data_IF_459828476046
#
_entry.id   IF_459828476046
#
_cell.length_a   1.000
_cell.length_b   1.000
_cell.length_c   1.000
_cell.angle_alpha   90.00
_cell.angle_beta   90.00
_cell.angle_gamma   90.00
#
_symmetry.space_group_name_H-M   'P 1'
#
loop_
_entity.id
_entity.type
_entity.pdbx_description
1 polymer ?
#
# COMPACT_ATOMS: atom_id res chain seq x y z
N UNK A 1 -3.25 -16.41 -23.32
CA UNK A 1 -1.99 -16.74 -23.05
C UNK A 1 -0.88 -16.88 -23.04
N UNK A 2 -0.74 -17.15 -24.65
CA UNK A 2 -0.17 -17.67 -25.66
C UNK A 2 1.17 -16.84 -25.85
N UNK A 3 0.70 -15.55 -26.38
CA UNK A 3 1.60 -14.18 -26.83
C UNK A 3 2.60 -13.91 -25.25
N UNK A 4 1.94 -14.18 -23.94
CA UNK A 4 3.15 -14.03 -22.67
C UNK A 4 3.99 -15.40 -22.94
N UNK A 5 3.49 -16.33 -23.47
CA UNK A 5 4.71 -17.52 -23.32
C UNK A 5 5.65 -17.72 -24.83
N UNK A 6 4.98 -17.26 -25.95
CA UNK A 6 6.09 -16.60 -26.63
C UNK A 6 7.06 -15.79 -26.15
N UNK A 7 6.77 -14.66 -25.97
CA UNK A 7 7.57 -13.73 -24.98
C UNK A 7 8.42 -14.11 -24.16
N UNK A 8 7.99 -15.34 -22.93
CA UNK A 8 9.07 -15.66 -21.98
C UNK A 8 9.75 -16.53 -22.87
N UNK A 9 9.44 -17.63 -23.40
CA UNK A 9 10.37 -18.28 -24.57
C UNK A 9 11.77 -17.34 -25.01
N UNK A 10 11.25 -16.17 -25.82
CA UNK A 10 12.02 -15.45 -26.52
C UNK A 10 13.17 -14.49 -25.24
N UNK A 11 12.48 -14.35 -24.22
CA UNK A 11 13.45 -14.37 -23.49
C UNK A 11 14.40 -14.84 -22.66
N UNK A 12 13.65 -16.10 -22.63
CA UNK A 12 14.97 -17.64 -22.40
C UNK A 12 16.01 -17.95 -22.84
N UNK A 13 15.72 -17.70 -24.77
CA UNK A 13 16.40 -17.97 -25.63
C UNK A 13 17.47 -17.02 -25.56
N UNK A 14 17.08 -15.31 -25.41
CA UNK A 14 17.86 -14.27 -25.44
C UNK A 14 19.06 -14.34 -24.74
N UNK A 15 18.39 -14.93 -23.23
CA UNK A 15 19.39 -14.73 -21.79
C UNK A 15 20.24 -15.40 -22.18
N UNK A 16 20.15 -17.13 -22.82
CA UNK A 16 21.24 -17.95 -23.31
C UNK A 16 21.88 -18.02 -24.10
N UNK A 17 21.82 -17.43 -25.37
CA UNK A 17 22.51 -17.21 -26.51
C UNK A 17 23.08 -16.04 -26.54
N UNK A 18 22.96 -14.76 -25.68
CA UNK A 18 23.16 -13.81 -26.41
C UNK A 18 23.46 -12.76 -24.52
N UNK A 19 24.44 -14.18 -23.49
CA UNK A 19 24.43 -13.17 -22.59
C UNK A 19 25.26 -11.57 -22.70
N UNK A 20 25.78 -11.18 -23.60
CA UNK A 20 26.27 -9.47 -23.92
C UNK A 20 25.13 -8.72 -24.42
N UNK A 21 24.04 -9.66 -24.33
CA UNK A 21 23.11 -8.34 -25.03
C UNK A 21 23.43 -6.89 -24.58
N UNK A 22 23.66 -6.42 -23.45
CA UNK A 22 23.85 -4.83 -23.19
C UNK A 22 25.13 -4.47 -24.26
N UNK A 23 26.18 -5.15 -24.47
CA UNK A 23 27.30 -4.96 -25.36
C UNK A 23 26.58 -4.23 -27.06
N UNK A 24 26.00 -5.04 -27.42
CA UNK A 24 25.15 -5.01 -28.65
C UNK A 24 24.71 -3.36 -29.17
N UNK A 25 25.09 -3.06 -30.63
CA UNK A 25 24.84 -2.28 -31.12
C UNK A 25 22.92 -2.28 -31.37
N UNK A 26 22.47 -0.81 -31.51
CA UNK A 26 21.01 -1.16 -31.89
C UNK A 26 20.80 -1.79 -32.81
N UNK A 27 21.41 -1.94 -33.86
CA UNK A 27 21.37 -2.16 -35.45
C UNK A 27 21.62 -4.27 -35.41
N UNK A 28 22.33 -4.73 -34.59
CA UNK A 28 22.73 -5.91 -33.84
C UNK A 28 21.23 -6.47 -33.24
N UNK A 29 20.89 -5.48 -32.25
CA UNK A 29 19.85 -5.93 -31.05
C UNK A 29 18.48 -6.38 -32.15
N UNK A 30 18.11 -5.35 -32.72
CA UNK A 30 16.90 -5.97 -34.31
C UNK A 30 16.67 -7.02 -34.73
N UNK A 31 18.25 -7.37 -35.32
CA UNK A 31 18.61 -8.05 -36.09
C UNK A 31 18.48 -10.00 -35.59
N UNK A 32 18.99 -9.65 -34.73
CA UNK A 32 19.10 -11.00 -33.26
C UNK A 32 17.84 -11.18 -32.53
N UNK A 33 17.19 -9.96 -32.27
CA UNK A 33 15.45 -10.01 -31.89
C UNK A 33 14.41 -10.48 -32.95
N UNK A 34 14.96 -10.21 -34.29
CA UNK A 34 13.83 -10.65 -35.02
C UNK A 34 14.26 -12.35 -35.70
N UNK A 35 15.76 -12.74 -35.58
CA UNK A 35 15.98 -14.62 -35.97
C UNK A 35 15.13 -14.50 -34.57
N UNK A 36 15.27 -14.56 -33.33
CA UNK A 36 14.73 -15.16 -32.20
C UNK A 36 13.01 -15.31 -32.38
N UNK A 37 12.49 -14.29 -33.02
CA UNK A 37 10.98 -13.99 -32.65
C UNK A 37 10.81 -15.13 -33.78
N UNK A 38 11.36 -14.78 -34.86
CA UNK A 38 11.21 -16.41 -36.21
C UNK A 38 11.11 -17.37 -35.92
N UNK A 39 12.11 -17.86 -35.22
CA UNK A 39 12.40 -19.40 -34.65
C UNK A 39 11.55 -19.91 -33.73
N UNK A 40 11.61 -18.89 -32.41
CA UNK A 40 10.47 -19.51 -31.97
C UNK A 40 8.90 -19.18 -32.27
N UNK A 41 8.49 -18.68 -33.20
CA UNK A 41 6.74 -18.98 -34.10
C UNK A 41 7.27 -20.22 -34.66
N UNK A 42 7.74 -20.32 -35.55
CA UNK A 42 7.75 -21.43 -36.11
C UNK A 42 8.24 -22.76 -35.41
N UNK A 43 8.43 -23.21 -33.94
CA UNK A 43 8.81 -24.01 -33.43
C UNK A 43 7.35 -23.70 -32.74
N UNK A 44 6.69 -23.24 -32.17
CA UNK A 44 5.64 -23.17 -31.16
C UNK A 44 4.10 -23.66 -31.57
N UNK A 45 3.73 -24.61 -30.87
CA UNK A 45 2.73 -25.13 -31.18
C UNK A 45 1.44 -24.44 -30.36
N UNK A 46 0.48 -23.79 -31.49
CA UNK A 46 -0.73 -22.89 -30.37
C UNK A 46 -1.41 -23.73 -29.90
N UNK A 47 -1.67 -25.36 -29.94
CA UNK A 47 -2.59 -25.96 -29.38
C UNK A 47 -2.09 -26.64 -28.13
N UNK A 48 -0.58 -26.59 -27.46
CA UNK A 48 -0.53 -26.84 -26.32
C UNK A 48 -0.91 -25.97 -25.44
N UNK A 49 -0.46 -26.93 -24.40
CA UNK A 49 -1.09 -25.90 -22.86
C UNK A 49 -0.28 -25.41 -22.18
N UNK A 50 -0.28 -24.23 -21.83
CA UNK A 50 0.19 -23.17 -21.15
C UNK A 50 0.98 -23.83 -19.83
N UNK A 51 2.02 -24.32 -19.71
CA UNK A 51 2.43 -24.91 -17.92
C UNK A 51 3.08 -23.89 -17.15
N UNK A 52 3.72 -23.12 -17.94
CA UNK A 52 4.39 -21.70 -17.19
C UNK A 52 3.91 -21.04 -16.56
N UNK A 53 3.96 -20.83 -14.87
CA UNK A 53 3.81 -20.13 -14.04
C UNK A 53 3.62 -18.57 -14.33
N UNK A 54 2.18 -17.90 -14.05
CA UNK A 54 2.01 -16.55 -14.20
C UNK A 54 2.89 -15.48 -13.83
N UNK A 55 3.50 -15.68 -12.93
CA UNK A 55 5.07 -14.79 -12.56
C UNK A 55 6.10 -15.07 -13.79
N UNK A 56 6.41 -16.03 -14.26
CA UNK A 56 7.85 -16.06 -15.20
C UNK A 56 6.40 -15.45 -16.53
N UNK A 57 5.31 -16.01 -17.17
CA UNK A 57 4.64 -15.36 -18.22
C UNK A 57 4.45 -14.03 -18.18
N UNK A 58 4.52 -13.46 -16.48
CA UNK A 58 4.28 -11.64 -16.78
C UNK A 58 5.77 -11.33 -16.30
N UNK A 59 6.94 -11.94 -15.97
CA UNK A 59 8.21 -11.38 -16.11
C UNK A 59 8.64 -10.91 -15.09
N UNK A 60 7.67 -10.74 -13.81
CA UNK A 60 7.69 -10.69 -12.74
C UNK A 60 8.21 -11.60 -11.65
N UNK A 61 8.54 -12.82 -11.66
CA UNK A 61 10.06 -13.73 -11.55
C UNK A 61 11.39 -13.22 -10.96
N UNK A 62 12.00 -12.14 -10.77
CA UNK A 62 12.46 -11.56 -10.20
C UNK A 62 12.06 -10.33 -9.16
N UNK A 63 10.92 -10.08 -9.49
CA UNK A 63 10.35 -9.04 -8.66
C UNK A 63 10.22 -9.46 -7.19
N UNK A 64 11.20 -10.23 -6.19
CA UNK A 64 10.91 -10.47 -4.52
C UNK A 64 9.72 -9.51 -4.35
N UNK A 65 8.99 -10.56 -3.72
CA UNK A 65 8.17 -9.38 -2.54
C UNK A 65 8.83 -8.34 -1.43
N UNK A 66 8.68 -7.15 -1.81
CA UNK A 66 9.61 -6.00 -1.07
C UNK A 66 9.67 -6.71 0.16
N UNK A 67 10.69 -6.29 0.70
CA UNK A 67 10.58 -6.55 2.32
C UNK A 67 9.64 -5.49 2.76
N UNK A 68 8.05 -5.81 3.53
CA UNK A 68 7.27 -4.93 4.19
C UNK A 68 5.82 -5.00 3.78
N UNK A 69 5.96 -5.30 2.10
CA UNK A 69 4.81 -5.96 1.76
C UNK A 69 4.27 -6.99 2.31
N UNK A 70 2.81 -7.26 3.00
CA UNK A 70 2.34 -8.14 3.89
C UNK A 70 1.05 -8.83 2.83
N UNK A 71 1.16 -10.03 2.15
CA UNK A 71 0.19 -10.37 1.32
C UNK A 71 -1.13 -10.79 2.07
N UNK A 72 -1.96 -11.01 1.21
CA UNK A 72 -3.16 -10.63 1.96
C UNK A 72 -4.12 -11.53 2.97
N UNK A 73 -3.32 -13.07 2.23
CA UNK A 73 -3.62 -13.91 3.38
C UNK A 73 -2.84 -13.83 5.26
N UNK A 74 -1.37 -13.03 5.18
CA UNK A 74 -0.86 -12.74 6.10
C UNK A 74 -1.95 -12.10 6.89
N UNK A 75 -2.37 -10.64 6.07
CA UNK A 75 -2.93 -9.47 6.39
C UNK A 75 -4.59 -9.77 7.21
N UNK A 76 -5.17 -11.10 6.71
CA UNK A 76 -6.27 -11.74 7.16
C UNK A 76 -5.92 -12.54 8.62
N UNK A 77 -5.07 -12.79 8.72
CA UNK A 77 -4.66 -13.88 9.68
C UNK A 77 -3.98 -12.59 10.84
N UNK A 78 -3.51 -11.33 10.62
CA UNK A 78 -2.92 -10.50 11.59
C UNK A 78 -3.94 -9.80 11.58
N UNK A 79 -5.28 -9.23 11.35
CA UNK A 79 -6.71 -8.83 11.24
C UNK A 79 -7.27 -9.43 12.35
N UNK A 80 -7.58 -10.94 12.32
CA UNK A 80 -7.82 -11.89 13.12
C UNK A 80 -6.99 -11.91 14.41
N UNK A 81 -6.19 -12.44 14.40
CA UNK A 81 -4.91 -11.62 15.41
C UNK A 81 -5.61 -11.13 16.61
N UNK A 82 -5.61 -9.67 16.11
CA UNK A 82 -6.09 -8.69 17.29
C UNK A 82 -7.51 -8.67 17.74
N UNK A 83 -8.09 -9.02 16.78
CA UNK A 83 -9.92 -9.08 16.88
C UNK A 83 -9.33 -9.86 18.38
N UNK A 84 -8.81 -11.15 18.01
CA UNK A 84 -9.16 -12.20 19.23
C UNK A 84 -8.24 -12.02 20.53
N UNK A 85 -6.99 -11.11 20.33
CA UNK A 85 -6.28 -10.94 21.15
C UNK A 85 -6.90 -9.91 22.71
N UNK A 86 -7.69 -9.49 22.27
CA UNK A 86 -8.53 -8.78 22.95
C UNK A 86 -9.42 -9.61 24.43
N UNK A 87 -9.21 -9.54 25.40
CA UNK A 87 -9.81 -9.97 26.62
C UNK A 87 -11.04 -9.65 27.15
N UNK A 88 -11.06 -7.69 26.56
CA UNK A 88 -12.42 -7.16 26.88
C UNK A 88 -12.79 -6.81 25.48
N UNK A 89 -13.93 -7.43 24.59
CA UNK A 89 -14.42 -6.07 23.75
C UNK A 89 -14.83 -4.70 24.07
N UNK A 90 -14.23 -3.98 24.39
CA UNK A 90 -14.78 -2.52 24.43
C UNK A 90 -16.10 -2.39 22.96
N UNK A 91 -17.23 -1.85 23.41
CA UNK A 91 -17.98 -1.48 22.31
C UNK A 91 -17.23 -0.99 21.32
N UNK A 92 -17.24 -1.51 20.16
CA UNK A 92 -16.85 -0.71 18.69
C UNK A 92 -17.99 0.77 18.30
N UNK A 93 -18.22 1.10 19.52
CA UNK A 93 -19.27 2.49 19.17
C UNK A 93 -18.24 3.73 19.29
N UNK A 94 -17.98 3.83 18.22
CA UNK A 94 -17.30 5.29 17.59
C UNK A 94 -17.92 6.41 18.25
N UNK A 95 -17.69 6.89 18.72
CA UNK A 95 -18.73 8.48 18.74
C UNK A 95 -18.01 9.66 17.87
N UNK A 96 -17.81 9.13 17.03
CA UNK A 96 -16.94 10.19 15.87
C UNK A 96 -17.90 10.16 14.97
N UNK A 97 -18.59 9.29 14.86
CA UNK A 97 -19.97 9.57 13.88
C UNK A 97 -20.81 10.82 14.22
N UNK A 98 -20.82 11.46 15.53
CA UNK A 98 -21.86 12.58 15.99
C UNK A 98 -21.36 13.87 15.45
N UNK A 99 -20.06 14.12 15.10
CA UNK A 99 -18.84 15.16 15.30
C UNK A 99 -18.75 15.11 13.80
N UNK A 100 -18.30 13.94 13.04
CA UNK A 100 -18.10 14.34 11.70
C UNK A 100 -19.74 14.55 10.49
N UNK A 101 -19.64 15.27 9.96
CA UNK A 101 -20.95 16.24 9.38
C UNK A 101 -20.60 15.61 7.78
N UNK A 102 -19.32 15.78 7.53
CA UNK A 102 -19.01 15.54 6.03
C UNK A 102 -19.31 14.09 5.60
N UNK A 103 -19.90 13.88 4.96
CA UNK A 103 -20.42 12.45 4.83
C UNK A 103 -19.25 11.63 3.66
N UNK A 104 -18.36 11.95 3.30
CA UNK A 104 -16.86 11.28 3.26
C UNK A 104 -16.22 11.22 3.81
N UNK A 105 -15.55 12.32 4.63
CA UNK A 105 -15.45 11.61 6.19
C UNK A 105 -15.48 10.98 6.73
N UNK A 106 -17.02 10.51 6.86
CA UNK A 106 -17.55 9.55 7.75
C UNK A 106 -17.32 8.34 7.13
N UNK A 107 -17.39 7.75 5.82
CA UNK A 107 -17.60 6.73 5.19
C UNK A 107 -16.22 6.76 5.52
N UNK A 108 -14.55 7.03 5.23
CA UNK A 108 -13.40 6.82 5.25
C UNK A 108 -13.48 6.65 6.91
N UNK A 109 -13.92 7.57 7.76
CA UNK A 109 -13.99 6.78 9.27
C UNK A 109 -14.61 5.54 9.13
N UNK A 110 -15.33 5.09 8.97
CA UNK A 110 -15.95 3.89 9.03
C UNK A 110 -14.57 2.50 8.44
N UNK A 111 -14.23 2.87 7.47
CA UNK A 111 -13.51 2.33 6.89
C UNK A 111 -12.22 1.94 7.35
N UNK A 112 -11.74 2.87 8.31
CA UNK A 112 -10.41 2.73 9.76
C UNK A 112 -11.05 1.89 10.50
N UNK A 113 -9.87 1.11 10.70
CA UNK A 113 -9.35 0.23 12.01
C UNK A 113 -8.03 0.74 12.47
N UNK A 114 -8.52 1.95 14.01
CA UNK A 114 -7.39 2.44 14.48
C UNK A 114 -6.50 1.55 15.14
N UNK A 115 -7.07 0.02 15.77
CA UNK A 115 -6.46 -0.93 16.45
C UNK A 115 -5.12 -1.64 15.18
N UNK A 116 -5.68 -1.89 13.89
CA UNK A 116 -5.00 -2.69 12.61
C UNK A 116 -3.98 -1.06 12.45
N UNK A 117 -4.59 0.32 12.23
CA UNK A 117 -2.98 0.89 11.97
C UNK A 117 -1.82 1.25 13.21
N UNK A 118 -2.52 1.67 14.63
CA UNK A 118 -1.45 1.59 15.02
C UNK A 118 -0.72 0.24 15.22
N UNK A 119 -0.81 -0.68 15.19
CA UNK A 119 -0.22 -1.88 15.27
C UNK A 119 1.09 -1.89 13.96
N UNK A 120 0.47 -1.58 12.75
CA UNK A 120 1.28 -1.62 11.65
C UNK A 120 2.08 -0.22 11.63
N UNK A 121 1.65 0.86 12.05
CA UNK A 121 2.61 1.83 12.07
C UNK A 121 3.46 2.03 13.92
N UNK A 122 3.32 1.20 14.58
CA UNK A 122 4.46 0.93 15.67
C UNK A 122 5.87 0.19 15.45
N UNK A 123 7.13 0.92 15.84
CA UNK A 123 7.73 0.59 15.55
C UNK A 123 8.04 -0.43 16.78
N UNK A 124 9.67 -1.08 16.46
CA UNK A 124 9.76 -2.08 17.62
C UNK A 124 10.19 -1.46 18.66
N UNK A 125 9.64 -1.41 19.83
CA UNK A 125 9.90 -0.95 20.91
C UNK A 125 8.85 0.46 21.17
N UNK A 126 7.74 0.07 20.51
CA UNK A 126 6.58 0.97 20.55
C UNK A 126 5.71 0.44 22.13
N UNK A 127 5.85 1.11 23.35
CA UNK A 127 4.96 1.49 23.89
C UNK A 127 3.40 2.33 24.40
N UNK A 128 2.32 1.69 24.00
CA UNK A 128 1.15 2.84 24.61
C UNK A 128 1.51 3.70 25.12
N UNK A 129 1.89 3.45 26.34
CA UNK A 129 2.25 4.21 27.56
C UNK A 129 2.79 5.66 27.58
N UNK A 130 4.30 5.73 26.07
CA UNK A 130 5.19 6.16 25.88
C UNK A 130 4.87 7.45 25.05
N UNK A 131 3.54 7.77 24.57
CA UNK A 131 2.63 8.98 24.08
C UNK A 131 1.76 9.16 24.12
N UNK A 132 1.61 10.70 24.20
CA UNK A 132 0.23 11.31 24.24
C UNK A 132 -0.78 11.21 22.86
N UNK A 133 0.11 10.81 21.51
CA UNK A 133 0.18 11.07 20.75
C UNK A 133 -0.52 9.23 20.10
N UNK A 134 -1.12 9.12 19.34
CA UNK A 134 -0.96 7.23 18.68
C UNK A 134 -0.49 7.45 17.36
N UNK A 135 0.08 6.47 16.76
CA UNK A 135 0.35 6.40 15.25
C UNK A 135 -0.89 7.10 14.33
N UNK A 136 -2.03 5.93 14.61
CA UNK A 136 -3.23 6.56 13.77
C UNK A 136 -3.57 7.91 13.99
N UNK A 137 -3.25 8.68 15.28
CA UNK A 137 -3.51 10.30 14.67
C UNK A 137 -2.98 10.85 13.80
N UNK A 138 -1.82 10.54 13.74
CA UNK A 138 -1.02 11.16 12.54
C UNK A 138 -1.33 11.01 11.20
N UNK A 139 -1.68 9.25 11.19
CA UNK A 139 -1.84 9.10 10.12
C UNK A 139 -3.44 9.42 9.09
N UNK A 140 -4.23 9.64 10.29
CA UNK A 140 -5.57 10.48 10.22
C UNK A 140 -5.84 11.65 9.62
N UNK A 141 -4.34 12.66 10.21
CA UNK A 141 -4.22 13.85 10.18
C UNK A 141 -3.37 14.18 8.79
N UNK A 142 -3.02 13.43 8.08
CA UNK A 142 -2.06 13.25 7.09
C UNK A 142 -3.46 12.92 5.89
N UNK A 143 -4.54 12.29 6.23
CA UNK A 143 -5.33 11.41 5.53
C UNK A 143 -6.13 12.94 5.11
N UNK A 144 -6.76 13.71 6.22
CA UNK A 144 -7.88 14.55 6.49
C UNK A 144 -7.18 16.02 5.61
N UNK A 145 -5.37 16.00 5.43
CA UNK A 145 -5.23 17.05 5.02
C UNK A 145 -4.82 16.90 3.78
N UNK A 146 -4.73 15.78 3.14
CA UNK A 146 -4.43 15.67 1.97
C UNK A 146 -6.29 15.32 1.58
N UNK A 147 -7.10 15.21 2.07
CA UNK A 147 -8.08 15.47 1.39
C UNK A 147 -9.16 16.99 1.61
N UNK A 148 -8.70 16.89 2.41
CA UNK A 148 -9.89 18.26 2.65
C UNK A 148 -9.03 19.53 2.73
N UNK A 149 -7.93 19.52 2.34
CA UNK A 149 -6.70 20.60 2.53
C UNK A 149 -5.50 20.64 1.70
N UNK A 150 -5.30 20.21 0.64
CA UNK A 150 -4.33 19.80 0.07
C UNK A 150 -3.12 20.84 -0.67
N UNK A 151 -3.87 21.86 -0.97
CA UNK A 151 -2.99 23.04 -0.80
C UNK A 151 -2.06 23.51 0.26
N UNK A 152 -2.58 23.27 1.68
CA UNK A 152 -1.80 23.84 2.97
C UNK A 152 -0.64 22.93 2.80
N UNK A 153 0.15 23.82 3.61
CA UNK A 153 1.41 22.78 4.45
C UNK A 153 1.08 22.14 5.16
N UNK A 154 1.77 21.50 5.71
CA UNK A 154 1.14 20.50 7.01
C UNK A 154 1.43 21.21 8.22
N UNK A 155 2.69 21.53 8.44
CA UNK A 155 3.14 23.05 9.19
C UNK A 155 1.50 23.84 9.89
N UNK A 156 1.08 24.33 8.54
CA UNK A 156 0.28 25.56 8.77
C UNK A 156 -1.26 24.99 9.15
N UNK A 157 -0.85 23.24 8.91
CA UNK A 157 -2.27 22.61 9.04
C UNK A 157 -2.87 22.46 10.16
N UNK A 158 -1.60 21.88 10.76
CA UNK A 158 -1.32 21.61 12.66
C UNK A 158 -1.61 22.25 13.37
N UNK A 159 -1.77 23.90 12.85
CA UNK A 159 -2.18 24.98 13.69
C UNK A 159 -3.54 24.83 14.42
N UNK A 160 -3.82 25.79 15.22
CA UNK A 160 -5.63 26.17 15.72
C UNK A 160 -6.43 26.58 14.75
N UNK A 161 -6.62 27.09 13.67
CA UNK A 161 -7.10 27.08 12.49
C UNK A 161 -7.38 26.25 12.23
N UNK A 162 -7.09 25.03 12.21
CA UNK A 162 -7.44 23.86 11.29
C UNK A 162 -7.82 22.60 12.40
N UNK A 163 -7.10 22.78 13.39
CA UNK A 163 -7.38 21.39 14.51
C UNK A 163 -7.49 22.32 15.75
N UNK A 164 -7.92 23.29 15.91
CA UNK A 164 -8.19 23.74 16.76
C UNK A 164 -9.87 23.55 18.04
N UNK A 165 -9.88 23.89 19.11
CA UNK A 165 -11.14 23.31 19.69
C UNK A 165 -12.38 23.74 19.24
N UNK A 166 -12.45 24.78 18.10
CA UNK A 166 -14.12 24.91 17.30
C UNK A 166 -13.67 24.11 16.64
N UNK A 167 -13.03 23.40 15.75
CA UNK A 167 -12.97 22.09 14.86
C UNK A 167 -13.12 21.27 14.82
N UNK A 168 -14.46 20.86 15.88
CA UNK A 168 -14.35 19.42 16.30
C UNK A 168 -14.78 18.49 15.43
N UNK A 169 -15.46 18.38 14.01
CA UNK A 169 -15.15 17.64 12.90
C UNK A 169 -13.53 17.12 12.56
N UNK A 170 -12.63 18.05 12.29
CA UNK A 170 -11.48 17.79 12.17
C UNK A 170 -10.62 16.97 13.64
N UNK A 171 -11.23 17.42 14.01
CA UNK A 171 -10.63 16.60 15.78
C UNK A 171 -11.01 15.09 15.79
N UNK A 172 -12.19 15.49 15.61
CA UNK A 172 -13.59 14.09 15.52
C UNK A 172 -12.23 12.95 14.56
N UNK A 173 -12.17 13.52 13.62
CA UNK A 173 -11.67 12.58 12.47
C UNK A 173 -10.43 11.96 12.67
N UNK A 174 -9.47 13.12 13.67
CA UNK A 174 -7.95 12.56 13.55
C UNK A 174 -7.76 11.78 14.72
N UNK A 175 -8.76 11.63 15.82
CA UNK A 175 -8.90 11.05 16.86
C UNK A 175 -8.85 11.48 18.07
N UNK A 176 -8.59 13.05 18.18
CA UNK A 176 -7.92 14.11 18.85
C UNK A 176 -9.32 14.27 20.23
N UNK A 177 -8.74 14.50 21.33
CA UNK A 177 -9.71 14.66 22.06
C UNK A 177 -10.70 16.06 22.49
N UNK A 178 -11.89 15.91 22.27
CA UNK A 178 -12.47 17.26 21.97
C UNK A 178 -12.98 17.97 23.26
N UNK A 179 -12.12 17.51 24.53
CA UNK A 179 -12.20 18.56 25.63
C UNK A 179 -10.92 18.82 25.87
N UNK A 180 -9.84 18.04 25.63
CA UNK A 180 -8.58 18.83 26.13
C UNK A 180 -7.92 19.46 24.70
N UNK A 181 -6.94 20.15 24.49
CA UNK A 181 -6.49 21.41 23.77
C UNK A 181 -4.96 20.08 22.96
N UNK A 182 -4.65 19.35 23.03
CA UNK A 182 -4.33 18.28 22.63
C UNK A 182 -3.98 18.42 21.05
N UNK A 183 -2.80 18.83 20.40
CA UNK A 183 -2.40 19.20 19.30
C UNK A 183 -1.57 18.31 18.54
N UNK A 184 -1.50 18.18 17.51
CA UNK A 184 -0.26 17.30 16.32
C UNK A 184 0.91 18.33 16.00
N UNK A 185 1.67 17.77 16.28
CA UNK A 185 2.76 18.77 16.09
C UNK A 185 3.60 18.59 14.57
N UNK A 186 4.21 18.72 13.72
CA UNK A 186 5.30 19.06 12.44
C UNK A 186 6.19 18.52 12.91
N UNK A 187 6.46 18.79 14.20
CA UNK A 187 8.39 18.25 14.59
C UNK A 187 8.54 16.90 14.95
#
# INVERSE_FOLDING_TARGET
>A
MHHKNIKLLIRKQLKKQYPNWRLLSKKEKKEIARKVLAEVTAEYDFNSDITAPPSELLGIEQQVTTTGIIPLDEMARFIEMINNSSIIQFSNYKRSPLYIKDEELRYIDELIDDMVINRLLAYDGYSPAMRDLFPVNLFRAELLKAIKYPEISYRKFCTEEYLGMDRKQNRAFCGLALNRKDMIDHT
#
